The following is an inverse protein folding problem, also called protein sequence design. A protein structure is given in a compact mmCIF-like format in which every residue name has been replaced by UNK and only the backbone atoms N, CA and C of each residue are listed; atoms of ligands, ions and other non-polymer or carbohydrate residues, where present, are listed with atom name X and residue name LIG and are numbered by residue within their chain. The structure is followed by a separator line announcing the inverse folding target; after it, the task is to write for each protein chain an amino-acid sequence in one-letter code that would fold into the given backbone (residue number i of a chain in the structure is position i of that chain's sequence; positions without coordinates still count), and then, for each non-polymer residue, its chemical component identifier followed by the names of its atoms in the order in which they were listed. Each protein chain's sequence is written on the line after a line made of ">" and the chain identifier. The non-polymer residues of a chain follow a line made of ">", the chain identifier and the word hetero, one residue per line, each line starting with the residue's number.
data_IF_267877292262
#
_entry.id   IF_267877292262
#
_cell.length_a   1.000
_cell.length_b   1.000
_cell.length_c   1.000
_cell.angle_alpha   90.00
_cell.angle_beta   90.00
_cell.angle_gamma   90.00
#
_symmetry.space_group_name_H-M   'P 1'
#
loop_
_entity.id
_entity.type
_entity.pdbx_description
1 polymer ?
#
# COMPACT_ATOMS: atom_id res chain seq x y z
N UNK A 1 2.70 19.69 -6.39
CA UNK A 1 3.27 18.98 -7.26
C UNK A 1 2.60 19.00 -8.93
N UNK A 2 1.24 19.33 -9.37
CA UNK A 2 0.74 19.47 -10.36
C UNK A 2 1.77 20.66 -11.49
N UNK A 3 2.25 21.83 -10.99
CA UNK A 3 3.15 22.56 -11.58
C UNK A 3 4.43 21.75 -11.78
N UNK A 4 4.87 21.18 -11.15
CA UNK A 4 6.51 20.37 -11.43
C UNK A 4 6.36 19.66 -12.17
N UNK A 5 5.34 18.60 -12.32
CA UNK A 5 4.64 17.72 -13.29
C UNK A 5 3.96 18.06 -14.59
N UNK A 6 4.29 19.13 -14.44
CA UNK A 6 3.30 20.05 -16.19
C UNK A 6 4.85 20.42 -16.77
N UNK A 7 5.91 21.03 -15.62
CA UNK A 7 7.10 21.79 -15.90
C UNK A 7 7.51 20.76 -16.85
N UNK A 8 8.08 19.28 -15.72
CA UNK A 8 8.62 18.22 -16.27
C UNK A 8 7.93 17.64 -17.86
N UNK A 9 6.93 17.59 -17.65
CA UNK A 9 6.37 17.20 -19.45
C UNK A 9 6.52 18.07 -20.46
N UNK A 10 6.27 19.35 -19.94
CA UNK A 10 6.49 20.62 -21.03
C UNK A 10 8.40 19.99 -21.70
N UNK A 11 9.40 20.14 -20.55
CA UNK A 11 10.68 20.38 -20.94
C UNK A 11 11.25 18.47 -21.63
N UNK A 12 10.36 17.61 -20.61
CA UNK A 12 11.02 16.37 -21.17
C UNK A 12 10.04 15.60 -22.34
N UNK A 13 8.87 15.98 -22.58
CA UNK A 13 8.29 14.91 -23.49
C UNK A 13 7.88 15.42 -25.41
N UNK A 14 8.50 16.73 -25.80
CA UNK A 14 8.30 17.18 -26.69
C UNK A 14 9.46 16.83 -27.44
N UNK A 15 8.73 16.31 -28.98
CA UNK A 15 10.26 15.25 -29.41
C UNK A 15 11.72 15.66 -29.89
N UNK A 16 11.64 17.61 -29.60
CA UNK A 16 13.10 18.14 -29.56
C UNK A 16 13.99 18.07 -28.79
N UNK A 17 13.94 17.21 -27.36
CA UNK A 17 14.24 16.58 -25.84
C UNK A 17 15.06 15.39 -26.06
N UNK A 18 15.09 14.48 -26.67
CA UNK A 18 15.78 13.23 -26.04
C UNK A 18 16.97 13.36 -26.19
N UNK A 19 17.87 14.61 -26.07
CA UNK A 19 19.28 15.13 -24.99
C UNK A 19 18.92 15.59 -23.78
N UNK A 20 17.62 15.80 -23.30
CA UNK A 20 17.20 16.37 -22.15
C UNK A 20 17.25 15.76 -21.48
N UNK A 21 16.49 14.47 -21.42
CA UNK A 21 16.03 13.30 -20.70
C UNK A 21 16.95 12.15 -20.44
N UNK A 22 17.96 11.96 -21.77
CA UNK A 22 18.84 11.41 -21.87
C UNK A 22 20.24 11.99 -20.52
N UNK A 23 20.31 13.14 -20.59
CA UNK A 23 20.92 14.04 -19.59
C UNK A 23 20.28 13.86 -18.09
N UNK A 24 19.43 13.90 -17.82
CA UNK A 24 18.46 13.75 -16.92
C UNK A 24 19.02 12.08 -15.93
N UNK A 25 18.67 10.91 -17.19
CA UNK A 25 19.26 10.01 -16.93
C UNK A 25 20.50 9.46 -16.42
N UNK A 26 21.50 10.33 -17.15
CA UNK A 26 23.09 9.97 -16.93
C UNK A 26 23.16 10.22 -15.78
N UNK A 27 22.49 11.77 -15.31
CA UNK A 27 22.23 12.34 -13.68
C UNK A 27 21.99 11.36 -12.81
N UNK A 28 21.02 10.56 -13.03
CA UNK A 28 20.19 9.83 -11.96
C UNK A 28 21.62 8.52 -12.03
N UNK A 29 21.74 8.26 -12.94
CA UNK A 29 23.10 7.26 -12.93
C UNK A 29 23.80 7.23 -11.89
N UNK A 30 24.66 8.75 -12.29
CA UNK A 30 25.99 9.06 -11.68
C UNK A 30 25.54 9.49 -10.17
N UNK A 31 24.61 9.63 -9.91
CA UNK A 31 23.99 9.67 -8.05
C UNK A 31 23.86 8.33 -7.75
N UNK A 32 22.95 7.40 -8.24
CA UNK A 32 23.32 5.78 -7.90
C UNK A 32 24.16 5.25 -7.79
N UNK A 33 25.43 5.65 -8.63
CA UNK A 33 26.85 5.15 -8.71
C UNK A 33 27.72 5.88 -7.46
N UNK A 34 27.24 7.32 -7.31
CA UNK A 34 27.46 7.56 -6.04
C UNK A 34 27.29 7.43 -4.53
N UNK A 35 26.23 7.00 -4.38
CA UNK A 35 25.94 5.82 -3.51
C UNK A 35 26.14 5.01 -3.28
N UNK A 36 26.82 4.37 -4.21
CA UNK A 36 27.39 2.69 -4.12
C UNK A 36 28.68 3.12 -3.34
N UNK A 37 28.70 2.99 -1.74
CA UNK A 37 30.10 3.16 -1.46
C UNK A 37 30.18 1.59 -0.86
N UNK A 38 30.84 0.81 -1.58
CA UNK A 38 31.45 -0.57 -1.25
C UNK A 38 31.78 -0.09 1.10
N UNK A 39 31.32 -1.12 1.52
CA UNK A 39 32.18 -0.43 3.02
C UNK A 39 32.93 -1.41 3.70
N UNK A 40 34.38 -0.37 3.46
CA UNK A 40 35.76 -1.00 3.79
C UNK A 40 35.69 -1.28 5.34
N UNK A 41 35.41 -2.46 6.08
CA UNK A 41 35.78 -2.77 7.43
C UNK A 41 37.54 -3.08 7.23
N UNK A 42 38.36 -2.18 8.19
CA UNK A 42 39.65 -2.03 8.57
C UNK A 42 40.07 -2.65 9.45
N UNK A 43 40.71 -3.97 9.48
CA UNK A 43 41.24 -4.52 10.61
C UNK A 43 43.01 -4.10 10.84
N UNK A 44 43.36 -3.86 11.53
CA UNK A 44 45.15 -3.19 11.92
C UNK A 44 46.04 -4.26 11.42
N UNK A 45 46.76 -3.63 10.90
CA UNK A 45 48.44 -3.94 11.36
C UNK A 45 49.50 -3.60 10.33
N UNK A 46 50.97 -3.48 10.73
CA UNK A 46 51.62 -2.23 11.06
C UNK A 46 52.86 -2.66 9.21
N UNK A 47 53.31 -1.69 8.73
CA UNK A 47 54.20 -1.99 8.00
C UNK A 47 54.77 -3.10 7.01
N UNK A 48 54.98 -2.28 5.77
CA UNK A 48 55.87 -2.29 4.65
C UNK A 48 55.42 -1.89 3.17
N UNK A 49 55.37 -0.79 2.65
CA UNK A 49 54.77 -1.12 1.40
C UNK A 49 53.01 -1.17 1.29
N UNK A 50 52.30 -1.26 2.05
CA UNK A 50 50.91 -1.78 1.46
C UNK A 50 50.10 -0.60 1.21
N UNK A 51 48.96 -0.69 0.55
CA UNK A 51 47.89 -0.09 -0.12
C UNK A 51 47.80 1.23 -0.27
N UNK A 52 48.81 2.53 -0.76
CA UNK A 52 48.90 3.40 -0.88
C UNK A 52 48.83 3.66 -2.08
N UNK A 53 48.89 2.32 -3.35
CA UNK A 53 48.50 2.13 -4.48
C UNK A 53 47.16 2.44 -4.57
N UNK A 54 46.27 2.52 -3.67
CA UNK A 54 44.75 1.99 -3.50
C UNK A 54 44.70 3.62 -3.78
N UNK A 55 45.59 4.38 -2.64
CA UNK A 55 44.79 5.93 -2.98
C UNK A 55 44.48 6.69 -4.20
N UNK A 56 45.03 5.84 -5.12
CA UNK A 56 45.62 6.38 -6.72
C UNK A 56 43.56 5.85 -6.97
N UNK A 57 43.39 7.02 -8.00
CA UNK A 57 41.84 7.27 -8.57
C UNK A 57 41.86 5.69 -9.57
N UNK A 58 41.49 4.56 -9.39
CA UNK A 58 41.21 3.53 -10.35
C UNK A 58 40.36 3.85 -11.55
N UNK A 59 40.50 4.29 -12.82
CA UNK A 59 39.85 3.91 -13.79
C UNK A 59 39.64 2.14 -13.88
N UNK A 60 38.62 1.44 -13.86
CA UNK A 60 37.98 0.53 -14.75
C UNK A 60 37.33 0.81 -15.70
N UNK A 61 37.96 0.46 -16.93
CA UNK A 61 37.47 -0.02 -18.05
C UNK A 61 36.96 -1.10 -18.15
N UNK A 62 35.38 -1.52 -18.07
CA UNK A 62 34.91 -2.71 -18.83
C UNK A 62 34.52 -2.73 -20.08
N UNK A 63 35.42 -3.23 -20.84
CA UNK A 63 35.45 -3.65 -22.53
C UNK A 63 34.87 -5.31 -22.87
N UNK A 64 33.70 -5.17 -23.59
CA UNK A 64 32.52 -6.16 -23.69
C UNK A 64 33.90 -6.53 -25.03
N UNK A 65 34.44 -8.01 -25.06
CA UNK A 65 35.46 -8.95 -25.57
C UNK A 65 34.19 -9.83 -25.48
N UNK A 66 33.81 -10.54 -26.60
CA UNK A 66 33.15 -11.54 -26.75
C UNK A 66 33.39 -12.40 -26.48
N UNK A 67 33.12 -13.65 -25.77
CA UNK A 67 33.18 -14.87 -25.46
C UNK A 67 33.71 -15.17 -23.86
N UNK A 68 33.11 -15.55 -23.18
CA UNK A 68 32.82 -16.44 -21.88
C UNK A 68 34.28 -16.40 -21.27
N UNK A 69 34.81 -15.12 -20.80
CA UNK A 69 35.54 -15.39 -19.13
C UNK A 69 34.56 -14.66 -17.93
N UNK A 70 34.83 -15.41 -17.22
CA UNK A 70 34.01 -15.22 -15.88
C UNK A 70 35.17 -14.24 -15.09
N UNK A 71 34.91 -13.52 -14.29
CA UNK A 71 36.33 -12.85 -13.54
C UNK A 71 36.72 -13.25 -12.46
N UNK A 72 37.51 -14.13 -12.28
CA UNK A 72 38.02 -14.99 -10.89
C UNK A 72 38.62 -13.85 -9.86
N UNK A 73 38.27 -13.61 -8.80
CA UNK A 73 39.17 -12.83 -7.25
C UNK A 73 40.11 -14.17 -6.87
N UNK A 74 41.05 -13.81 -6.23
CA UNK A 74 42.60 -14.52 -5.78
C UNK A 74 41.78 -15.92 -5.09
N UNK A 75 40.34 -15.61 -4.55
CA UNK A 75 39.83 -16.34 -3.65
C UNK A 75 39.30 -17.83 -5.33
N UNK A 76 39.94 -17.80 -6.23
CA UNK A 76 39.15 -18.72 -7.14
C UNK A 76 37.90 -18.69 -7.22
N UNK A 77 36.80 -17.58 -7.00
CA UNK A 77 35.21 -17.53 -7.17
C UNK A 77 34.98 -16.81 -8.32
N UNK A 78 33.99 -17.26 -8.82
CA UNK A 78 33.50 -16.14 -10.35
C UNK A 78 32.70 -15.02 -9.55
N UNK A 79 33.21 -13.91 -9.94
CA UNK A 79 32.30 -13.17 -9.39
C UNK A 79 31.18 -12.53 -10.66
N UNK A 80 30.21 -12.96 -10.50
CA UNK A 80 28.89 -12.65 -11.17
C UNK A 80 28.01 -11.69 -10.85
N UNK A 81 28.37 -10.46 -12.13
CA UNK A 81 27.74 -9.25 -12.13
C UNK A 81 26.51 -9.07 -12.98
N UNK A 82 25.23 -8.71 -12.46
CA UNK A 82 24.30 -8.75 -13.16
C UNK A 82 24.11 -7.33 -12.69
N UNK A 83 23.11 -6.31 -13.85
CA UNK A 83 23.16 -5.03 -13.53
C UNK A 83 21.26 -5.48 -13.08
N UNK A 84 21.29 -4.64 -11.96
CA UNK A 84 20.46 -4.43 -10.69
C UNK A 84 19.00 -3.75 -11.85
N UNK A 85 19.10 -3.11 -13.13
CA UNK A 85 18.17 -2.47 -13.56
C UNK A 85 18.16 -2.15 -15.53
N UNK A 86 17.87 -2.57 -15.81
CA UNK A 86 17.91 -2.85 -17.52
C UNK A 86 17.70 -0.78 -17.83
N UNK A 87 17.70 -0.22 -18.62
CA UNK A 87 17.00 0.84 -19.16
C UNK A 87 15.64 1.02 -19.40
N UNK A 88 15.04 -0.49 -19.98
CA UNK A 88 13.40 -0.77 -20.65
C UNK A 88 13.19 -0.25 -19.01
N UNK A 89 13.32 -1.34 -18.00
CA UNK A 89 12.68 -1.45 -16.61
C UNK A 89 12.24 0.20 -16.08
N UNK A 90 13.96 0.65 -16.61
CA UNK A 90 14.11 2.32 -15.81
C UNK A 90 13.24 3.28 -16.35
N UNK A 91 12.38 2.75 -18.19
CA UNK A 91 11.59 3.18 -18.84
C UNK A 91 10.54 3.04 -17.85
N UNK A 92 9.91 1.99 -17.89
CA UNK A 92 8.62 1.34 -17.59
C UNK A 92 8.09 1.46 -16.33
N UNK A 93 9.39 1.96 -15.24
CA UNK A 93 9.08 2.64 -14.29
C UNK A 93 8.83 3.61 -14.33
N UNK A 94 9.31 4.77 -14.59
CA UNK A 94 9.75 5.96 -14.83
C UNK A 94 7.60 6.49 -15.82
N UNK A 95 7.35 5.70 -16.57
CA UNK A 95 6.60 6.13 -17.18
C UNK A 95 5.07 5.28 -16.36
N UNK A 96 5.41 4.44 -15.80
CA UNK A 96 4.28 4.42 -14.55
C UNK A 96 3.88 5.75 -13.69
N UNK A 97 5.11 6.56 -12.94
CA UNK A 97 5.24 7.23 -12.15
C UNK A 97 4.48 8.70 -13.21
N UNK A 98 4.59 8.68 -14.43
CA UNK A 98 4.00 10.28 -15.22
C UNK A 98 2.92 10.00 -15.96
N UNK A 99 2.67 8.23 -15.96
CA UNK A 99 1.16 8.66 -16.49
C UNK A 99 -0.05 8.32 -14.96
N UNK A 100 -0.52 9.62 -15.37
CA UNK A 100 -1.34 9.73 -14.17
C UNK A 100 -2.86 8.35 -14.04
N UNK A 101 -2.55 7.57 -12.99
CA UNK A 101 -3.06 6.63 -12.79
C UNK A 101 -4.52 7.20 -12.96
N UNK A 102 -5.42 5.81 -12.80
CA UNK A 102 -6.96 6.33 -12.68
C UNK A 102 -7.23 6.81 -11.10
N UNK A 103 -6.82 6.36 -10.19
CA UNK A 103 -6.80 7.32 -9.04
C UNK A 103 -6.48 8.61 -8.99
N UNK A 104 -5.66 8.82 -9.76
CA UNK A 104 -4.85 10.61 -9.77
C UNK A 104 -5.55 11.51 -10.29
N UNK A 105 -7.08 10.67 -10.71
CA UNK A 105 -8.01 11.80 -11.67
C UNK A 105 -9.13 12.36 -10.40
N UNK A 106 -9.23 14.11 -10.50
CA UNK A 106 -10.28 14.19 -9.59
C UNK A 106 -11.60 13.22 -9.15
N UNK A 107 -11.91 13.09 -8.05
CA UNK A 107 -13.11 12.42 -7.72
C UNK A 107 -14.17 12.27 -8.62
N UNK A 108 -14.49 13.43 -9.45
CA UNK A 108 -15.85 13.51 -9.79
C UNK A 108 -15.90 12.37 -11.07
N UNK A 109 -14.18 12.36 -11.54
CA UNK A 109 -14.36 11.12 -13.25
C UNK A 109 -13.39 9.97 -12.78
N UNK A 110 -13.74 9.33 -11.46
CA UNK A 110 -13.87 8.17 -10.66
C UNK A 110 -15.21 7.42 -11.22
N UNK A 111 -15.00 6.71 -11.71
CA UNK A 111 -16.11 5.50 -12.05
C UNK A 111 -16.94 4.92 -11.16
N UNK A 112 -16.54 4.55 -9.86
CA UNK A 112 -17.35 4.24 -8.89
C UNK A 112 -18.16 5.28 -8.67
N UNK A 113 -17.56 6.70 -8.59
CA UNK A 113 -18.26 7.68 -7.64
C UNK A 113 -19.26 8.15 -8.98
N UNK A 114 -19.13 7.97 -10.63
CA UNK A 114 -20.26 7.97 -11.52
C UNK A 114 -21.18 7.16 -11.03
N UNK A 115 -20.98 6.01 -10.91
CA UNK A 115 -21.74 5.13 -10.70
C UNK A 115 -22.88 5.26 -9.16
N UNK A 116 -22.21 6.02 -8.74
CA UNK A 116 -23.30 6.37 -7.43
C UNK A 116 -24.37 7.67 -7.42
N UNK A 117 -23.81 8.37 -8.75
CA UNK A 117 -24.46 9.29 -9.18
C UNK A 117 -25.72 9.12 -10.21
N UNK A 118 -25.39 7.83 -11.01
CA UNK A 118 -26.16 7.38 -11.95
C UNK A 118 -26.98 6.13 -11.22
N UNK A 119 -26.84 5.54 -10.49
CA UNK A 119 -27.23 4.22 -9.21
C UNK A 119 -27.40 5.25 -8.23
N UNK A 120 -28.47 5.98 -7.34
CA UNK A 120 -28.81 6.56 -6.15
C UNK A 120 -28.13 5.36 -5.30
N UNK A 121 -28.06 4.03 -5.37
CA UNK A 121 -27.76 2.85 -3.90
C UNK A 121 -26.88 1.81 -4.78
N UNK A 122 -25.98 1.48 -4.39
CA UNK A 122 -25.57 0.29 -4.70
C UNK A 122 -25.66 -0.87 -3.76
N UNK A 123 -25.26 -2.06 -4.17
CA UNK A 123 -25.86 -3.10 -2.74
C UNK A 123 -24.61 -3.84 -3.22
N UNK A 124 -23.85 -3.99 -2.01
CA UNK A 124 -22.62 -5.33 -2.11
C UNK A 124 -23.01 -5.91 -0.95
N UNK A 125 -23.21 -7.75 -1.40
CA UNK A 125 -23.87 -8.77 -0.75
C UNK A 125 -22.69 -9.77 -0.37
N UNK A 126 -22.02 -9.87 0.72
CA UNK A 126 -21.49 -10.95 0.93
C UNK A 126 -21.49 -12.43 0.61
N UNK A 127 -20.66 -12.83 -0.23
CA UNK A 127 -20.51 -14.00 -0.46
C UNK A 127 -19.65 -14.95 0.29
N UNK A 128 -18.79 -14.42 0.50
CA UNK A 128 -16.94 -15.03 0.76
C UNK A 128 -16.51 -14.27 1.18
N UNK A 129 -15.05 -14.98 2.35
CA UNK A 129 -13.97 -13.90 2.86
C UNK A 129 -13.17 -13.29 1.76
N UNK A 130 -12.92 -11.77 1.75
CA UNK A 130 -12.60 -10.68 1.02
C UNK A 130 -12.67 -11.34 -0.67
N UNK A 131 -13.59 -11.37 -0.90
CA UNK A 131 -14.46 -11.79 -2.47
C UNK A 131 -14.26 -10.34 -3.32
N UNK A 132 -14.77 -10.69 -4.90
CA UNK A 132 -14.45 -9.18 -5.57
C UNK A 132 -16.37 -8.18 -4.94
N UNK A 133 -16.89 -8.52 -4.13
CA UNK A 133 -18.56 -7.82 -3.79
C UNK A 133 -18.20 -7.01 -2.44
N UNK A 134 -17.00 -7.04 -2.31
CA UNK A 134 -17.05 -5.52 -1.40
C UNK A 134 -16.57 -4.55 -1.49
N UNK A 135 -16.90 -3.48 -0.70
CA UNK A 135 -16.85 -2.16 -0.72
C UNK A 135 -15.34 -1.77 -1.25
N UNK A 136 -14.49 -2.09 -0.43
CA UNK A 136 -13.31 -2.14 -0.43
C UNK A 136 -12.72 -2.48 -2.05
N UNK A 137 -12.92 -4.03 -2.21
CA UNK A 137 -12.96 -4.23 -3.42
C UNK A 137 -12.85 -3.51 -4.77
N UNK A 138 -14.63 -2.87 -4.40
CA UNK A 138 -14.72 -2.09 -5.57
C UNK A 138 -14.30 -0.73 -5.80
N UNK A 139 -14.21 0.05 -4.47
CA UNK A 139 -13.25 1.15 -4.41
C UNK A 139 -11.72 0.91 -5.27
N UNK A 140 -11.07 0.28 -5.33
CA UNK A 140 -9.63 -0.66 -5.56
C UNK A 140 -9.70 -0.45 -6.53
N UNK A 141 -10.86 -1.32 -7.14
CA UNK A 141 -10.90 -1.65 -8.79
C UNK A 141 -11.94 -0.58 -9.79
N UNK A 142 -11.90 0.31 -9.20
CA UNK A 142 -12.85 1.80 -9.67
C UNK A 142 -14.25 1.32 -10.43
N UNK A 143 -14.84 0.70 -9.79
CA UNK A 143 -16.11 -0.08 -9.92
C UNK A 143 -16.06 -0.70 -10.63
N UNK A 144 -14.99 -1.63 -10.49
CA UNK A 144 -15.17 -3.06 -11.06
C UNK A 144 -14.16 -2.93 -12.68
N UNK A 145 -14.02 -1.55 -12.98
CA UNK A 145 -13.67 -1.20 -14.36
C UNK A 145 -12.16 -1.45 -14.65
N UNK A 146 -11.29 -1.67 -13.64
CA UNK A 146 -9.96 -1.92 -13.85
C UNK A 146 -10.02 -3.33 -13.37
N UNK A 147 -8.82 -4.70 -14.19
CA UNK A 147 -9.11 -5.59 -13.37
C UNK A 147 -7.93 -5.98 -12.10
N UNK A 148 -7.23 -4.69 -12.24
CA UNK A 148 -5.98 -5.26 -11.18
C UNK A 148 -6.26 -4.30 -10.12
N UNK A 149 -6.51 -5.14 -8.72
CA UNK A 149 -7.02 -4.57 -7.68
C UNK A 149 -5.81 -3.54 -7.03
N UNK A 150 -6.40 -2.18 -6.40
CA UNK A 150 -5.25 -1.35 -6.29
C UNK A 150 -6.04 -0.95 -4.89
N UNK A 151 -4.69 -0.89 -3.75
CA UNK A 151 -5.16 -0.92 -1.77
C UNK A 151 -5.43 0.63 -1.91
N UNK A 152 -6.87 1.23 -2.07
CA UNK A 152 -7.49 2.37 -2.32
C UNK A 152 -6.99 3.82 -0.83
N UNK A 153 -6.40 2.49 0.36
CA UNK A 153 -5.94 3.34 1.54
C UNK A 153 -4.21 3.80 0.96
N UNK A 154 -3.40 3.34 -0.01
CA UNK A 154 -2.18 4.03 0.00
C UNK A 154 -2.62 4.80 -1.49
N UNK A 155 -3.69 4.78 -2.28
CA UNK A 155 -3.63 5.79 -3.05
C UNK A 155 -4.93 7.25 -2.87
N UNK A 156 -5.06 7.43 -1.37
CA UNK A 156 -5.98 8.23 -0.58
C UNK A 156 -7.33 8.78 -0.77
N UNK A 157 -7.51 7.68 -1.54
CA UNK A 157 -9.41 7.46 -1.75
C UNK A 157 -10.07 6.83 -0.38
N UNK A 158 -8.76 6.14 0.31
CA UNK A 158 -9.89 5.73 1.81
C UNK A 158 -8.64 6.31 2.67
N UNK A 159 -9.34 6.82 3.47
CA UNK A 159 -8.56 7.23 5.19
C UNK A 159 -8.22 6.46 6.13
N UNK A 160 -7.15 6.16 6.99
CA UNK A 160 -7.14 5.36 7.95
C UNK A 160 -6.26 6.27 9.16
N UNK A 161 -6.89 6.38 10.56
CA UNK A 161 -6.44 7.17 11.56
C UNK A 161 -6.41 5.90 12.94
N UNK A 162 -5.26 5.76 13.32
CA UNK A 162 -5.79 4.57 14.84
C UNK A 162 -4.93 5.33 16.22
N UNK A 163 -4.57 4.78 16.89
CA UNK A 163 -4.63 5.01 18.06
C UNK A 163 -3.20 5.63 18.33
N UNK A 164 -2.43 5.08 17.88
CA UNK A 164 -0.71 5.40 17.45
C UNK A 164 -0.29 6.60 16.44
N UNK A 165 0.06 7.52 17.07
CA UNK A 165 1.07 8.43 14.99
C UNK A 165 2.21 8.35 15.11
N UNK A 166 2.79 6.92 15.20
CA UNK A 166 4.16 6.44 14.82
C UNK A 166 3.63 5.75 13.49
N UNK A 167 2.32 5.55 13.19
CA UNK A 167 2.24 4.73 12.18
C UNK A 167 2.84 5.56 10.60
N UNK A 168 3.33 5.26 9.81
CA UNK A 168 3.29 5.67 8.29
C UNK A 168 2.69 5.16 7.67
N UNK A 169 2.12 5.92 6.63
CA UNK A 169 1.09 6.02 5.67
C UNK A 169 0.83 4.41 5.08
N UNK A 170 2.06 3.64 4.93
CA UNK A 170 2.00 2.46 4.27
C UNK A 170 1.29 1.65 5.08
N UNK A 171 1.88 1.72 6.50
CA UNK A 171 1.62 0.47 7.72
C UNK A 171 0.37 1.04 7.88
N UNK A 172 -0.28 2.02 7.47
CA UNK A 172 -2.01 2.17 7.77
C UNK A 172 -2.75 1.67 6.56
N UNK A 173 -1.87 1.66 5.68
CA UNK A 173 -2.63 1.14 4.29
C UNK A 173 -2.60 -0.37 4.27
N UNK A 174 -1.66 -0.68 5.03
CA UNK A 174 -1.12 -2.57 4.98
C UNK A 174 -2.59 -3.26 6.09
N UNK A 175 -3.15 -2.53 7.15
CA UNK A 175 -3.72 -2.57 7.93
C UNK A 175 -5.11 -3.03 7.59
N UNK A 176 -5.48 -2.27 6.65
CA UNK A 176 -7.04 -2.50 5.49
C UNK A 176 -6.89 -3.46 4.09
N UNK A 177 -5.98 -4.11 3.95
CA UNK A 177 -5.54 -4.28 2.46
C UNK A 177 -6.30 -5.68 2.21
N UNK A 178 -6.80 -5.51 1.22
CA UNK A 178 -7.58 -6.68 0.46
C UNK A 178 -7.01 -7.36 0.22
N UNK A 179 -5.53 -7.83 -0.28
CA UNK A 179 -4.85 -8.65 -0.41
C UNK A 179 -3.49 -9.01 0.48
N UNK A 180 -3.46 -10.72 0.74
CA UNK A 180 -3.09 -11.24 1.94
C UNK A 180 -1.48 -11.44 1.13
N UNK A 181 -0.56 -10.32 1.55
CA UNK A 181 1.26 -10.50 1.45
C UNK A 181 1.55 -11.94 2.14
N UNK A 182 2.01 -12.67 1.10
CA UNK A 182 2.48 -14.22 1.40
C UNK A 182 3.46 -13.58 2.22
N UNK A 183 4.34 -12.77 1.97
CA UNK A 183 6.05 -12.63 3.24
C UNK A 183 5.68 -11.83 3.74
N UNK A 184 4.15 -11.52 4.17
CA UNK A 184 4.16 -10.78 5.84
C UNK A 184 4.71 -12.40 7.17
N UNK A 185 4.20 -13.33 7.11
CA UNK A 185 4.67 -14.02 7.61
C UNK A 185 6.33 -14.15 8.14
N UNK A 186 6.90 -13.73 8.11
CA UNK A 186 8.31 -14.10 8.78
C UNK A 186 8.66 -12.66 9.82
N UNK A 187 8.48 -11.51 10.00
CA UNK A 187 8.92 -10.55 10.82
C UNK A 187 8.15 -9.15 11.23
N UNK A 188 6.81 -9.16 11.16
CA UNK A 188 5.62 -8.69 11.09
C UNK A 188 5.17 -8.15 12.72
N UNK A 189 6.09 -9.16 13.48
CA UNK A 189 5.37 -9.82 15.10
C UNK A 189 4.92 -8.57 15.83
N UNK A 190 5.57 -7.39 15.71
CA UNK A 190 5.19 -6.16 16.60
C UNK A 190 4.84 -4.98 16.19
N UNK A 191 4.70 -4.69 14.77
CA UNK A 191 4.50 -3.62 14.34
C UNK A 191 2.56 -3.11 14.04
N UNK A 192 2.30 -4.37 14.97
CA UNK A 192 0.14 -4.07 14.57
C UNK A 192 -0.13 -4.58 16.62
N UNK A 193 0.56 -4.74 17.21
CA UNK A 193 0.40 -5.54 18.70
C UNK A 193 -0.25 -4.30 19.40
N UNK A 194 -0.50 -2.97 19.15
CA UNK A 194 -0.65 -2.29 20.12
C UNK A 194 -1.44 -1.23 19.97
N UNK A 195 -2.74 -1.16 19.13
CA UNK A 195 -3.61 -0.30 18.28
C UNK A 195 -4.99 -0.78 19.25
N UNK A 196 -5.26 0.40 20.45
CA UNK A 196 -6.08 0.11 21.02
C UNK A 196 -7.51 0.55 20.16
N UNK A 197 -7.67 1.62 19.46
CA UNK A 197 -8.20 1.97 18.01
C UNK A 197 -7.28 2.28 16.53
N UNK A 198 -8.68 1.94 15.83
CA UNK A 198 -8.59 2.16 14.51
C UNK A 198 -10.15 3.04 13.75
N UNK A 199 -9.55 4.48 13.27
CA UNK A 199 -11.14 4.58 11.82
C UNK A 199 -10.36 4.60 10.91
N UNK A 200 -11.85 4.08 9.75
CA UNK A 200 -11.80 4.20 8.51
C UNK A 200 -12.87 5.20 8.18
N UNK A 201 -12.47 6.21 7.06
CA UNK A 201 -13.15 7.08 6.15
C UNK A 201 -12.98 6.52 4.76
N UNK A 202 -14.18 5.98 4.52
CA UNK A 202 -14.26 5.17 3.17
C UNK A 202 -14.46 6.65 2.27
N UNK A 203 -14.72 7.65 2.64
CA UNK A 203 -15.48 8.80 1.60
C UNK A 203 -16.60 8.57 1.59
N UNK A 204 -17.79 7.36 1.73
CA UNK A 204 -19.09 7.49 1.56
C UNK A 204 -19.62 7.46 2.54
N UNK A 205 -20.89 7.30 2.25
CA UNK A 205 -21.83 7.01 3.25
C UNK A 205 -23.19 5.41 3.09
N UNK A 206 -22.33 4.60 4.25
CA UNK A 206 -22.57 3.25 4.24
C UNK A 206 -23.85 2.97 4.79
N UNK A 207 -24.90 1.75 4.94
CA UNK A 207 -25.56 0.75 5.51
C UNK A 207 -24.55 -0.08 5.42
N UNK A 208 -23.58 -0.69 6.44
CA UNK A 208 -22.78 -2.26 6.75
C UNK A 208 -23.81 -3.15 7.39
N UNK A 209 -23.77 -4.49 6.36
CA UNK A 209 -24.39 -5.52 6.53
C UNK A 209 -23.28 -6.60 7.14
N UNK A 210 -22.34 -6.45 6.60
CA UNK A 210 -20.97 -7.36 7.08
C UNK A 210 -20.28 -6.56 7.31
N UNK A 211 -19.04 -7.27 7.95
CA UNK A 211 -17.44 -6.72 8.00
C UNK A 211 -16.53 -8.17 7.83
N UNK A 212 -15.71 -8.13 7.06
CA UNK A 212 -14.82 -9.38 7.50
C UNK A 212 -13.12 -8.55 7.70
N UNK A 213 -12.39 -9.28 9.05
CA UNK A 213 -11.15 -9.01 9.20
C UNK A 213 -10.23 -9.80 9.08
N UNK A 214 -9.32 -9.43 9.03
CA UNK A 214 -7.84 -10.33 8.54
C UNK A 214 -7.11 -10.31 10.27
N UNK A 215 -6.58 -11.25 10.40
CA UNK A 215 -5.29 -11.32 11.86
C UNK A 215 -4.19 -11.85 11.21
N UNK A 216 -3.00 -10.59 11.40
CA UNK A 216 -1.47 -11.07 10.82
C UNK A 216 -1.01 -12.16 10.85
N UNK A 217 -1.64 -12.79 12.43
CA UNK A 217 -0.19 -14.26 12.58
C UNK A 217 -1.11 -15.38 12.80
N UNK A 218 -2.05 -15.50 11.89
CA UNK A 218 -3.25 -16.32 12.32
C UNK A 218 -4.30 -16.43 13.61
N UNK A 219 -5.30 -17.13 13.19
CA UNK A 219 -6.24 -17.06 14.33
C UNK A 219 -5.90 -17.63 15.66
N UNK A 220 -5.59 -16.84 16.58
CA UNK A 220 -5.44 -17.25 17.78
C UNK A 220 -6.47 -17.41 18.61
N UNK A 221 -6.43 -18.60 19.66
CA UNK A 221 -8.20 -18.27 20.56
C UNK A 221 -9.06 -17.27 20.99
N UNK A 222 -9.88 -16.79 20.25
CA UNK A 222 -10.72 -15.75 20.77
C UNK A 222 -10.00 -14.07 19.93
N UNK A 223 -9.54 -14.30 19.47
CA UNK A 223 -9.25 -12.97 18.28
C UNK A 223 -10.33 -12.15 18.08
N UNK A 224 -11.57 -12.79 18.01
CA UNK A 224 -12.82 -12.75 17.30
C UNK A 224 -13.52 -11.92 18.07
N UNK A 225 -13.00 -11.82 19.79
CA UNK A 225 -14.12 -11.71 20.58
C UNK A 225 -13.42 -10.09 21.28
N UNK A 226 -12.41 -9.72 20.71
CA UNK A 226 -11.64 -8.55 21.79
C UNK A 226 -11.79 -7.27 21.20
N UNK A 227 -12.62 -6.74 20.31
CA UNK A 227 -12.65 -5.58 19.63
C UNK A 227 -14.54 -4.90 19.63
N UNK A 228 -14.70 -3.73 19.74
CA UNK A 228 -16.07 -3.53 19.74
C UNK A 228 -15.70 -2.75 17.95
N UNK A 229 -17.22 -3.36 16.89
CA UNK A 229 -17.07 -2.02 15.79
C UNK A 229 -18.32 -1.54 15.99
N UNK A 230 -17.82 -0.13 15.61
CA UNK A 230 -18.76 0.89 16.36
C UNK A 230 -18.90 1.82 14.53
N UNK A 231 -19.93 2.65 14.35
CA UNK A 231 -20.20 3.61 13.12
C UNK A 231 -20.29 5.00 13.81
N UNK A 232 -20.09 6.52 12.31
CA UNK A 232 -20.37 7.55 13.61
C UNK A 232 -20.31 8.28 11.51
N UNK A 233 -20.78 9.19 11.76
CA UNK A 233 -21.26 10.39 10.99
C UNK A 233 -19.91 12.12 10.81
N UNK A 234 -19.63 11.80 12.48
CA UNK A 234 -18.92 13.11 12.36
C UNK A 234 -17.71 12.77 12.92
N UNK A 235 -16.80 11.19 13.23
CA UNK A 235 -15.56 11.18 14.28
C UNK A 235 -15.78 11.31 15.52
N UNK A 236 -17.09 12.11 16.31
CA UNK A 236 -17.20 12.56 17.89
C UNK A 236 -18.06 11.39 18.44
N UNK A 237 -19.17 11.16 17.60
CA UNK A 237 -20.29 10.13 17.97
C UNK A 237 -19.90 9.14 17.66
N UNK A 238 -19.78 7.92 18.52
CA UNK A 238 -19.57 6.61 17.49
C UNK A 238 -20.54 5.28 18.40
N UNK A 239 -21.71 5.40 17.48
CA UNK A 239 -22.25 4.22 17.73
C UNK A 239 -21.81 2.50 17.93
N UNK A 240 -21.70 1.85 18.93
CA UNK A 240 -21.50 0.36 18.66
C UNK A 240 -22.52 -0.55 17.91
N UNK A 241 -22.26 -1.20 17.26
CA UNK A 241 -22.94 -2.09 16.48
C UNK A 241 -23.12 -3.40 17.22
N UNK A 242 -24.23 -4.25 17.47
CA UNK A 242 -24.74 -5.30 17.67
C UNK A 242 -23.97 -6.15 16.69
N UNK A 243 -22.79 -7.19 16.40
CA UNK A 243 -22.68 -7.86 15.43
C UNK A 243 -23.02 -9.56 16.38
N UNK A 244 -22.61 -10.31 14.95
CA UNK A 244 -22.58 -11.53 15.16
C UNK A 244 -21.64 -12.27 14.16
N UNK A 245 -20.86 -12.88 14.89
CA UNK A 245 -20.15 -13.69 13.77
C UNK A 245 -20.79 -15.06 12.98
N UNK A 246 -20.14 -14.69 11.85
CA UNK A 246 -20.45 -15.85 10.52
C UNK A 246 -19.96 -17.15 11.09
N UNK A 247 -18.55 -17.20 11.08
CA UNK A 247 -17.34 -18.41 10.78
C UNK A 247 -16.99 -18.33 12.03
N UNK A 248 -16.93 -19.55 13.47
CA UNK A 248 -15.99 -19.29 14.63
C UNK A 248 -14.50 -20.51 14.00
N UNK A 249 -13.91 -20.36 13.76
CA UNK A 249 -12.76 -20.68 12.96
C UNK A 249 -11.41 -19.94 13.24
N UNK A 250 -9.94 -21.15 13.84
CA UNK A 250 -9.00 -20.66 14.03
C UNK A 250 -7.97 -19.81 12.68
N UNK A 251 -9.27 -19.64 11.33
CA UNK A 251 -8.63 -18.65 10.65
C UNK A 251 -8.16 -17.59 10.63
N UNK A 252 -6.95 -17.15 10.20
CA UNK A 252 -6.48 -15.63 10.30
C UNK A 252 -7.73 -14.36 9.50
N UNK A 253 -8.83 -15.31 9.07
CA UNK A 253 -10.11 -14.28 8.77
C UNK A 253 -11.52 -14.60 9.64
N UNK A 254 -12.07 -13.87 9.72
CA UNK A 254 -12.87 -13.88 10.45
C UNK A 254 -14.04 -12.86 10.07
N UNK A 255 -15.61 -12.96 9.76
CA UNK A 255 -16.75 -12.07 9.09
C UNK A 255 -18.01 -12.15 10.27
N UNK A 256 -18.18 -11.07 10.41
CA UNK A 256 -19.24 -10.93 11.41
C UNK A 256 -20.28 -10.08 10.06
N UNK A 257 -21.95 -10.24 10.79
CA UNK A 257 -22.89 -9.52 10.16
C UNK A 257 -23.21 -8.56 11.42
N UNK A 258 -23.81 -7.10 10.62
CA UNK A 258 -23.66 -6.08 11.37
C UNK A 258 -25.78 -5.55 11.89
N UNK A 259 -25.83 -6.06 12.74
CA UNK A 259 -27.05 -6.34 13.20
C UNK A 259 -27.78 -4.40 13.63
N UNK A 260 -29.19 -4.52 13.63
CA UNK A 260 -29.92 -3.09 14.21
C UNK A 260 -29.13 -1.74 13.48
N UNK A 261 -28.73 -1.77 12.47
CA UNK A 261 -28.68 -0.88 11.58
C UNK A 261 -30.11 -0.08 10.92
N UNK A 262 -30.80 0.94 11.19
CA UNK A 262 -31.72 1.21 10.76
C UNK A 262 -32.18 1.50 9.40
N UNK A 263 -32.83 1.11 8.90
CA UNK A 263 -33.18 0.94 7.52
C UNK A 263 -33.64 2.39 6.69
N UNK A 264 -33.97 3.04 7.55
CA UNK A 264 -34.69 4.77 7.13
C UNK A 264 -32.84 5.51 7.39
N UNK A 265 -31.41 4.78 7.60
CA UNK A 265 -30.66 6.13 8.29
C UNK A 265 -30.26 6.79 6.81
N UNK A 266 -29.76 7.76 7.57
CA UNK A 266 -28.61 8.38 6.16
C UNK A 266 -27.53 7.87 6.00
N UNK A 267 -27.29 7.25 6.15
CA UNK A 267 -26.02 6.01 6.27
C UNK A 267 -24.75 6.78 7.21
N UNK A 268 -23.54 5.91 7.58
CA UNK A 268 -22.97 6.26 8.25
C UNK A 268 -21.25 6.45 7.16
N UNK A 269 -20.91 7.39 7.95
CA UNK A 269 -19.36 7.27 7.75
C UNK A 269 -18.22 6.66 7.92
N UNK A 270 -18.04 6.80 8.84
CA UNK A 270 -16.81 6.42 9.69
C UNK A 270 -17.00 5.12 10.45
N UNK A 271 -15.93 3.66 9.99
CA UNK A 271 -16.05 2.61 10.86
C UNK A 271 -14.77 3.05 11.62
N UNK A 272 -15.15 2.41 13.30
CA UNK A 272 -14.33 2.14 13.93
C UNK A 272 -13.92 1.23 14.89
N UNK A 273 -12.94 0.05 14.54
CA UNK A 273 -12.23 -0.88 15.49
C UNK A 273 -12.28 -0.90 16.45
N UNK A 274 -12.56 -0.77 17.76
CA UNK A 274 -12.11 -0.62 19.23
C UNK A 274 -11.68 -1.56 19.78
N UNK A 275 -10.36 -1.95 20.76
CA UNK A 275 -10.18 -2.26 21.45
C UNK A 275 -11.26 -3.06 22.97
N UNK A 276 -11.92 -4.33 22.84
CA UNK A 276 -12.89 -4.24 24.30
C UNK A 276 -12.10 -4.02 25.74
N UNK A 277 -11.04 -4.44 25.01
CA UNK A 277 -10.60 -4.79 26.76
C UNK A 277 -9.04 -4.40 26.42
N UNK A 278 -8.19 -3.81 28.06
CA UNK A 278 -6.97 -3.38 27.58
C UNK A 278 -5.99 -4.67 27.46
N UNK A 279 -6.22 -5.92 27.55
CA UNK A 279 -5.66 -7.06 27.55
C UNK A 279 -5.69 -7.41 26.24
N UNK A 280 -5.99 -6.76 25.18
CA UNK A 280 -6.09 -7.51 23.92
C UNK A 280 -6.44 -6.22 23.00
N UNK A 281 -5.17 -5.78 22.28
CA UNK A 281 -5.03 -4.91 21.44
C UNK A 281 -5.69 -5.33 19.83
N UNK A 282 -6.16 -4.34 19.32
CA UNK A 282 -6.77 -4.42 17.59
C UNK A 282 -5.86 -4.57 16.90
N UNK A 283 -5.87 -5.94 16.29
CA UNK A 283 -4.24 -6.45 15.52
C UNK A 283 -5.35 -6.43 14.20
N UNK A 284 -5.60 -6.24 13.01
CA UNK A 284 -5.60 -6.43 11.79
C UNK A 284 -4.68 -6.09 10.49
N UNK A 285 -4.16 -7.00 9.62
CA UNK A 285 -3.96 -7.17 8.82
C UNK A 285 -4.48 -7.15 6.81
N UNK A 286 -5.95 -6.68 7.14
CA UNK A 286 -6.69 -6.60 6.24
C UNK A 286 -8.85 -6.36 6.69
N UNK A 287 -9.52 -5.67 6.08
CA UNK A 287 -10.32 -5.09 6.29
C UNK A 287 -11.25 -5.21 4.64
N UNK A 288 -12.15 -5.64 4.88
CA UNK A 288 -13.61 -5.64 4.25
C UNK A 288 -14.80 -5.69 4.48
N UNK A 289 -15.51 -4.51 3.78
CA UNK A 289 -16.86 -4.24 3.90
C UNK A 289 -18.07 -4.52 3.12
N UNK A 290 -19.46 -4.79 3.81
CA UNK A 290 -20.66 -5.07 2.18
C UNK A 290 -21.91 -4.73 3.25
N UNK A 291 -22.59 -4.28 2.58
CA UNK A 291 -24.06 -3.76 2.74
C UNK A 291 -24.22 -2.41 1.62
N UNK A 292 -25.06 -1.83 1.99
CA UNK A 292 -25.44 -0.58 0.98
C UNK A 292 -24.73 0.60 0.96
N UNK A 293 -24.19 0.97 0.02
CA UNK A 293 -23.48 2.54 -0.71
C UNK A 293 -24.40 3.27 -0.86
N UNK A 294 -24.99 4.65 -0.40
CA UNK A 294 -25.70 5.77 -0.40
C UNK A 294 -25.07 6.94 -1.18
N UNK A 295 -24.18 7.68 -1.06
CA UNK A 295 -23.43 8.33 -1.64
C UNK A 295 -22.38 8.52 -1.63
N UNK A 296 -21.43 9.44 -2.26
CA UNK A 296 -19.98 9.19 -2.04
C UNK A 296 -19.96 10.62 -1.26
N UNK A 297 -19.22 11.46 -0.47
CA UNK A 297 -19.01 12.86 -0.09
C UNK A 297 -18.18 13.37 -1.25
N UNK A 298 -18.66 14.49 -1.44
CA UNK A 298 -18.75 15.71 -1.80
C UNK A 298 -17.61 16.36 -1.37
N UNK A 299 -16.50 16.03 -1.57
CA UNK A 299 -15.12 16.68 -1.45
C UNK A 299 -15.14 17.80 -2.31
N UNK A 300 -15.73 19.36 -1.58
CA UNK A 300 -15.55 20.22 -2.29
C UNK A 300 -14.17 20.57 -3.18
N UNK A 301 -13.64 21.12 -4.13
CA UNK A 301 -12.63 20.35 -4.29
C UNK A 301 -11.90 22.31 -4.01
#
# INVERSE_FOLDING_TARGET
>A
MYERAKLFCSIFLFDEQLQAFQILIRKLILILESIEKLPLFLYDAPFNYGLQIFSKRFRFQIQYKNEQQLFTDRTGKSLKIEPLTTVGQLKTFLASMVSKQWYDHPHSHLEFVKQLKSDNRQIFTYTNEFDQNGILYWIGTNGKTVSDYTNPCSTGLISVSCSDNNYSSQQLSDLISHISSIDDQEDNEDINRNLSWIIIDLGLFIIPTHFTLRHPTGGFTNWTKNFLFQISKDTIHFLPCETSLVNDSNSPTATWIVKNLAENSTGFRYIRIHQKSSRHSVCISGFEVYGQVLSAVDIRS
#
